data_IF_346661888082
#
_entry.id   IF_346661888082
#
_cell.length_a   1.000
_cell.length_b   1.000
_cell.length_c   1.000
_cell.angle_alpha   90.00
_cell.angle_beta   90.00
_cell.angle_gamma   90.00
#
_symmetry.space_group_name_H-M   'P 1'
#
loop_
_entity.id
_entity.type
_entity.pdbx_description
1 polymer ?
#
# COMPACT_ATOMS: atom_id res chain seq x y z
N UNK A 1 -12.10 7.06 -5.80
CA UNK A 1 -11.70 6.52 -7.13
C UNK A 1 -12.49 7.26 -8.00
N UNK A 2 -11.61 8.53 -8.73
CA UNK A 2 -12.57 9.08 -9.56
C UNK A 2 -12.40 8.57 -10.82
N UNK A 3 -13.29 8.78 -11.65
CA UNK A 3 -13.36 7.89 -13.17
C UNK A 3 -13.54 6.53 -13.65
N UNK A 4 -14.50 5.26 -12.82
CA UNK A 4 -15.16 4.61 -12.39
C UNK A 4 -16.32 4.58 -12.54
N UNK A 5 -17.24 4.30 -13.32
CA UNK A 5 -18.67 4.15 -13.43
C UNK A 5 -19.08 2.82 -13.54
N UNK A 6 -19.67 1.84 -12.50
CA UNK A 6 -20.07 0.48 -12.51
C UNK A 6 -21.46 0.76 -13.42
N UNK A 7 -21.71 0.07 -14.68
CA UNK A 7 -23.29 -0.07 -15.37
C UNK A 7 -23.66 -1.66 -15.72
N UNK A 8 -22.60 -2.06 -14.75
CA UNK A 8 -23.08 -3.93 -14.74
C UNK A 8 -24.35 -4.05 -13.65
N UNK A 9 -25.55 -5.19 -14.01
CA UNK A 9 -26.02 -5.60 -12.83
C UNK A 9 -25.70 -6.83 -12.40
N UNK A 10 -25.32 -7.03 -10.72
CA UNK A 10 -25.89 -8.23 -10.50
C UNK A 10 -26.55 -9.43 -11.04
N UNK A 11 -26.43 -10.72 -10.94
CA UNK A 11 -27.24 -11.66 -11.24
C UNK A 11 -27.74 -11.83 -9.81
N UNK A 12 -28.58 -12.48 -9.29
CA UNK A 12 -29.37 -12.37 -8.21
C UNK A 12 -27.92 -13.02 -7.00
N UNK A 13 -27.48 -14.34 -7.65
CA UNK A 13 -26.72 -15.56 -7.67
C UNK A 13 -25.28 -14.25 -7.28
N UNK A 14 -24.69 -13.90 -7.49
CA UNK A 14 -23.61 -12.98 -7.70
C UNK A 14 -23.87 -11.82 -6.62
N UNK A 15 -25.05 -11.10 -6.35
CA UNK A 15 -25.50 -10.36 -5.82
C UNK A 15 -25.46 -10.91 -4.02
N UNK A 16 -25.88 -12.12 -4.04
CA UNK A 16 -25.91 -12.95 -3.05
C UNK A 16 -24.56 -13.07 -2.41
N UNK A 17 -23.69 -13.91 -3.26
CA UNK A 17 -22.07 -14.03 -3.16
C UNK A 17 -21.67 -12.84 -2.61
N UNK A 18 -21.68 -11.68 -3.02
CA UNK A 18 -21.04 -10.01 -3.25
C UNK A 18 -21.57 -9.58 -1.72
N UNK A 19 -22.41 -9.66 -1.18
CA UNK A 19 -23.24 -9.49 -0.20
C UNK A 19 -23.01 -10.27 1.26
N UNK A 20 -22.58 -11.26 1.11
CA UNK A 20 -22.71 -12.04 2.08
C UNK A 20 -20.62 -11.81 3.22
N UNK A 21 -21.20 -12.40 4.48
CA UNK A 21 -19.77 -11.85 4.93
C UNK A 21 -18.52 -12.39 5.06
N UNK A 22 -18.10 -13.72 3.73
CA UNK A 22 -17.18 -13.70 3.10
C UNK A 22 -16.41 -12.57 2.28
N UNK A 23 -17.71 -12.26 1.61
CA UNK A 23 -17.36 -10.76 0.89
C UNK A 23 -15.89 -9.95 1.67
N UNK A 24 -16.26 -9.87 2.97
CA UNK A 24 -15.35 -8.82 3.81
C UNK A 24 -14.04 -9.57 3.73
N UNK A 25 -13.92 -10.59 3.90
CA UNK A 25 -12.35 -11.00 4.11
C UNK A 25 -11.80 -11.20 2.85
N UNK A 26 -12.56 -11.49 1.97
CA UNK A 26 -12.14 -11.46 0.29
C UNK A 26 -11.70 -10.10 -0.17
N UNK A 27 -12.27 -8.92 0.44
CA UNK A 27 -11.97 -7.78 0.29
C UNK A 27 -10.70 -7.31 1.19
N UNK A 28 -10.29 -7.76 2.26
CA UNK A 28 -9.58 -7.49 2.87
C UNK A 28 -7.94 -8.48 2.26
N UNK A 29 -8.05 -9.35 1.88
CA UNK A 29 -7.36 -10.17 1.58
C UNK A 29 -6.66 -9.42 0.04
N UNK A 30 -7.91 -8.98 -1.02
CA UNK A 30 -6.93 -8.23 -1.97
C UNK A 30 -6.77 -7.25 -1.61
N UNK A 31 -6.89 -6.14 -0.49
CA UNK A 31 -6.42 -5.24 -0.29
C UNK A 31 -4.90 -5.32 -0.07
N UNK A 32 -4.53 -6.62 1.09
CA UNK A 32 -3.49 -6.98 1.45
C UNK A 32 -2.37 -7.30 0.39
N UNK A 33 -2.50 -7.82 -0.53
CA UNK A 33 -2.40 -8.80 -1.73
C UNK A 33 -1.64 -7.34 -3.01
N UNK A 34 -2.37 -6.16 -2.32
CA UNK A 34 -1.95 -4.77 -3.48
C UNK A 34 -0.65 -4.03 -2.88
N UNK A 35 -0.58 -4.49 -1.66
CA UNK A 35 0.31 -3.76 -0.47
C UNK A 35 1.85 -4.47 -0.98
N UNK A 36 2.09 -4.23 -2.23
CA UNK A 36 3.29 -4.94 -2.60
C UNK A 36 4.53 -3.82 -2.43
N UNK A 37 5.99 -4.53 -1.96
CA UNK A 37 6.95 -4.04 -1.49
C UNK A 37 7.95 -4.49 -2.71
N UNK A 38 9.23 -3.21 -2.68
CA UNK A 38 10.44 -4.10 -3.28
C UNK A 38 11.05 -5.30 -2.95
N UNK A 39 11.52 -6.12 -4.06
CA UNK A 39 12.03 -7.57 -3.50
C UNK A 39 12.71 -7.35 -2.89
N UNK A 40 13.48 -8.29 -1.52
CA UNK A 40 14.91 -8.42 -1.01
C UNK A 40 16.02 -8.87 -1.95
N UNK A 41 16.94 -7.38 -1.68
CA UNK A 41 18.27 -7.59 -3.00
C UNK A 41 17.56 -6.30 -4.14
N UNK A 42 16.27 -6.24 -4.24
CA UNK A 42 15.90 -5.52 -5.49
C UNK A 42 15.40 -3.64 -5.30
N UNK A 43 16.03 -2.97 -4.77
CA UNK A 43 16.42 -1.79 -3.88
C UNK A 43 15.63 -0.71 -5.05
N UNK A 44 14.70 0.46 -4.62
CA UNK A 44 14.55 1.28 -5.38
C UNK A 44 15.51 2.53 -5.72
N UNK A 45 16.26 2.67 -6.72
CA UNK A 45 17.05 3.65 -6.18
C UNK A 45 16.53 5.04 -7.00
N UNK A 46 16.55 6.09 -6.03
CA UNK A 46 16.03 7.18 -6.52
C UNK A 46 17.26 8.49 -6.86
N UNK A 47 17.71 9.00 -7.90
CA UNK A 47 18.49 9.85 -8.38
C UNK A 47 18.34 11.38 -7.35
N UNK A 48 19.21 11.22 -6.85
CA UNK A 48 19.54 13.09 -6.24
C UNK A 48 20.61 13.43 -6.26
N UNK A 49 20.22 15.02 -6.87
CA UNK A 49 21.75 15.46 -6.98
C UNK A 49 22.83 16.17 -5.90
N UNK A 50 21.99 16.28 -4.94
CA UNK A 50 22.81 16.99 -3.79
C UNK A 50 23.07 16.19 -2.48
N UNK A 51 23.62 15.15 -2.87
CA UNK A 51 23.95 13.96 -1.56
C UNK A 51 23.97 12.22 -2.09
N UNK A 52 24.08 11.98 -3.53
CA UNK A 52 24.16 10.68 -4.11
C UNK A 52 22.87 10.13 -3.99
N UNK A 53 22.40 8.74 -4.84
CA UNK A 53 21.23 8.48 -4.94
C UNK A 53 20.91 7.75 -3.48
N UNK A 54 20.01 8.12 -3.36
CA UNK A 54 18.69 7.77 -2.56
C UNK A 54 18.17 5.98 -2.12
N UNK A 55 18.67 5.38 -1.43
CA UNK A 55 17.81 3.70 -1.10
C UNK A 55 16.65 3.45 -0.91
N UNK A 56 15.30 3.30 -1.33
CA UNK A 56 14.40 2.55 -1.23
C UNK A 56 14.26 1.03 -1.35
N UNK A 57 14.98 0.54 -0.33
CA UNK A 57 14.78 -0.88 0.10
C UNK A 57 13.64 -2.04 0.49
N UNK A 58 13.90 -3.09 0.74
CA UNK A 58 12.88 -3.84 1.18
C UNK A 58 12.22 -3.59 2.51
N UNK A 59 13.23 -3.16 3.64
CA UNK A 59 13.62 -3.16 5.12
C UNK A 59 12.73 -1.90 5.29
N UNK A 60 13.18 -1.19 4.62
CA UNK A 60 12.32 0.95 4.91
C UNK A 60 11.03 0.46 4.33
N UNK A 61 10.92 -0.28 3.08
CA UNK A 61 9.11 -0.60 2.66
C UNK A 61 8.16 -1.00 3.85
N UNK A 62 8.99 -2.57 4.06
CA UNK A 62 8.41 -3.11 5.03
C UNK A 62 8.18 -2.58 6.64
N UNK A 63 8.59 -1.49 7.14
CA UNK A 63 8.66 -0.75 8.05
C UNK A 63 7.74 0.04 7.98
N UNK A 64 7.92 0.63 6.86
CA UNK A 64 6.43 1.92 6.85
C UNK A 64 5.23 1.23 6.33
N UNK A 65 5.33 0.32 5.78
CA UNK A 65 3.80 -0.61 5.63
C UNK A 65 3.32 -1.11 7.08
N UNK A 66 4.34 -2.09 7.85
CA UNK A 66 3.81 -2.08 9.12
C UNK A 66 3.51 -0.89 9.98
N UNK A 67 4.04 -0.17 10.46
CA UNK A 67 3.34 1.09 10.96
C UNK A 67 2.18 1.15 10.58
N UNK A 68 1.94 1.51 9.11
CA UNK A 68 0.70 2.03 8.73
C UNK A 68 -0.39 1.00 9.53
N UNK A 69 0.04 -0.26 9.36
CA UNK A 69 -0.67 -1.47 9.59
C UNK A 69 -1.35 -1.31 11.43
N UNK A 70 -0.51 -1.02 11.98
CA UNK A 70 -0.10 -0.89 13.48
C UNK A 70 -1.19 0.33 14.09
N UNK A 71 -1.75 1.30 12.96
CA UNK A 71 -2.51 2.22 13.19
C UNK A 71 -4.32 1.64 13.13
N UNK A 72 -4.13 0.38 12.72
CA UNK A 72 -5.69 0.10 12.59
C UNK A 72 -6.19 1.27 11.59
N UNK A 73 -6.15 1.53 11.14
CA UNK A 73 -7.15 2.42 10.40
C UNK A 73 -7.16 2.01 8.66
N UNK A 74 -8.47 1.98 8.24
CA UNK A 74 -8.59 1.57 6.95
C UNK A 74 -7.51 2.13 6.07
N UNK A 75 -7.39 1.29 4.64
CA UNK A 75 -5.76 1.64 4.13
C UNK A 75 -5.54 3.14 3.51
N UNK A 76 -6.39 3.62 2.85
CA UNK A 76 -6.25 5.11 2.52
C UNK A 76 -6.12 6.03 3.45
N UNK A 77 -6.73 5.93 4.46
CA UNK A 77 -6.54 6.60 6.06
C UNK A 77 -5.36 6.40 6.40
N UNK A 78 -4.66 5.49 6.66
CA UNK A 78 -3.82 4.72 6.82
C UNK A 78 -2.38 5.34 6.26
N UNK A 79 -2.70 5.56 4.87
CA UNK A 79 -1.44 6.03 3.53
C UNK A 79 -0.62 6.99 3.80
N UNK A 80 -0.97 8.61 4.84
CA UNK A 80 -0.22 9.35 5.26
C UNK A 80 0.74 8.63 6.41
N UNK A 81 0.59 7.81 7.13
CA UNK A 81 1.64 7.12 8.22
C UNK A 81 2.90 6.07 7.30
N UNK A 82 2.41 5.66 6.27
CA UNK A 82 3.42 4.89 5.62
C UNK A 82 4.21 5.85 4.57
N UNK A 83 3.84 7.09 4.21
CA UNK A 83 4.35 8.15 2.98
C UNK A 83 5.57 8.80 4.14
N UNK A 84 4.72 8.95 5.27
CA UNK A 84 6.14 9.83 6.40
C UNK A 84 7.27 8.60 6.95
N UNK A 85 6.57 7.77 7.06
CA UNK A 85 7.94 6.94 7.86
C UNK A 85 8.86 6.65 6.58
N UNK A 86 8.47 6.68 4.83
CA UNK A 86 9.28 6.32 3.66
C UNK A 86 9.95 7.94 3.18
N UNK A 87 9.59 8.47 3.39
CA UNK A 87 9.94 9.98 3.39
C UNK A 87 11.23 10.17 4.39
N UNK A 88 11.01 10.08 6.03
CA UNK A 88 11.65 9.94 7.02
C UNK A 88 13.06 9.05 6.89
N UNK A 89 12.86 7.81 6.14
CA UNK A 89 13.96 7.18 5.74
C UNK A 89 14.90 7.39 4.55
N UNK A 90 14.27 8.24 4.08
CA UNK A 90 15.06 8.97 2.63
C UNK A 90 15.68 9.83 2.75
N UNK A 91 15.17 11.02 3.92
CA UNK A 91 15.70 12.11 4.43
C UNK A 91 16.79 11.71 5.54
N UNK A 92 16.70 10.76 5.91
CA UNK A 92 17.76 10.38 6.82
C UNK A 92 19.34 9.77 6.02
N UNK A 93 18.73 9.79 4.68
CA UNK A 93 20.33 9.51 4.34
C UNK A 93 20.70 10.58 3.38
N UNK A 94 19.87 12.05 3.57
CA UNK A 94 20.81 13.40 2.84
C UNK A 94 22.12 13.62 4.06
N UNK A 95 23.38 13.93 3.68
CA UNK A 95 24.16 14.17 4.14
C UNK A 95 24.47 15.39 4.61
#
# INVERSE_FOLDING_TARGET
FPGVHATGTDTPRAAAVKGGEPMAEALALAVRDRQRLPEPGAAMVIPHEDGGDLVLDWEIAYEARQAARDTRLPHNLARPHFVFRVIDALTAQLV
#
